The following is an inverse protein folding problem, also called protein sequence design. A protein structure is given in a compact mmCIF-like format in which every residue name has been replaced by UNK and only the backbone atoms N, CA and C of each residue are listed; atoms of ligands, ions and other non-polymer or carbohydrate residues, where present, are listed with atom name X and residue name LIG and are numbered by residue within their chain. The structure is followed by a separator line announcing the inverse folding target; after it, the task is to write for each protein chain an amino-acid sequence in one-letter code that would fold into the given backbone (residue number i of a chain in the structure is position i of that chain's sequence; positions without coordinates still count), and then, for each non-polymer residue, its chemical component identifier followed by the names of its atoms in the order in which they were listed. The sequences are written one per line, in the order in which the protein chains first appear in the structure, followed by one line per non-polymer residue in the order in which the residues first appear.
data_IF_350812044754
#
_entry.id   IF_350812044754
#
_cell.length_a   1.000
_cell.length_b   1.000
_cell.length_c   1.000
_cell.angle_alpha   90.00
_cell.angle_beta   90.00
_cell.angle_gamma   90.00
#
_symmetry.space_group_name_H-M   'P 1'
#
loop_
_entity.id
_entity.type
_entity.pdbx_description
1 polymer ?
#
# COMPACT_ATOMS: atom_id res chain seq x y z
N UNK A 1 -20.49 4.07 -0.95
CA UNK A 1 -19.63 3.62 -2.12
C UNK A 1 -18.56 2.89 -1.78
N UNK A 2 -17.44 1.27 -1.36
CA UNK A 2 -16.60 0.94 -1.30
C UNK A 2 -15.74 1.58 -1.93
N UNK A 3 -14.46 2.15 -1.77
CA UNK A 3 -13.18 1.97 -2.20
C UNK A 3 -12.46 1.06 -2.74
N UNK A 4 -11.95 1.15 -4.09
CA UNK A 4 -10.79 0.06 -4.34
C UNK A 4 -10.16 0.26 -4.15
N UNK A 5 -8.66 -1.15 -4.27
CA UNK A 5 -7.87 -1.22 -3.93
C UNK A 5 -6.97 -0.41 -4.87
N UNK A 6 -7.67 -0.05 -5.94
CA UNK A 6 -6.63 0.95 -6.97
C UNK A 6 -6.90 2.36 -6.26
N UNK A 7 -8.24 2.89 -5.75
CA UNK A 7 -8.23 4.24 -5.21
C UNK A 7 -6.97 4.48 -3.81
N UNK A 8 -6.93 3.55 -2.76
CA UNK A 8 -6.27 3.83 -2.01
C UNK A 8 -4.44 3.70 -2.30
N UNK A 9 -4.49 2.80 -3.37
CA UNK A 9 -3.05 2.32 -4.20
C UNK A 9 -2.53 4.28 -4.86
N UNK A 10 -3.32 4.91 -5.68
CA UNK A 10 -3.27 6.13 -6.13
C UNK A 10 -3.12 6.96 -4.83
N UNK A 11 -3.49 6.98 -3.57
CA UNK A 11 -3.83 8.10 -2.73
C UNK A 11 -1.76 7.31 -1.63
N UNK A 12 -1.35 6.14 -1.76
CA UNK A 12 -0.42 5.93 -1.55
C UNK A 12 0.78 5.96 -2.30
N UNK A 13 0.71 6.11 -3.38
CA UNK A 13 1.70 6.59 -4.51
C UNK A 13 1.84 7.87 -4.67
N UNK A 14 1.12 8.77 -3.52
CA UNK A 14 2.11 10.44 -3.21
C UNK A 14 2.86 9.90 -1.83
N UNK A 15 2.74 8.90 -1.33
CA UNK A 15 4.05 8.76 -0.38
C UNK A 15 5.13 8.59 -0.71
N UNK A 16 6.66 8.98 -0.96
CA UNK A 16 7.74 8.98 -1.64
C UNK A 16 8.46 8.19 -0.11
N UNK A 17 8.39 7.58 0.72
CA UNK A 17 8.88 7.02 1.70
C UNK A 17 8.24 6.10 2.42
N UNK A 18 8.72 5.37 3.33
CA UNK A 18 8.01 3.96 4.01
C UNK A 18 7.35 4.54 5.63
N UNK A 19 7.83 5.83 6.10
CA UNK A 19 7.58 6.38 7.18
C UNK A 19 6.12 7.40 7.05
N UNK A 20 6.28 7.83 6.03
CA UNK A 20 5.13 8.46 5.36
C UNK A 20 3.92 7.46 5.12
N UNK A 21 3.96 6.83 4.42
CA UNK A 21 2.92 5.62 4.02
C UNK A 21 2.65 4.78 5.24
N UNK A 22 3.46 4.30 6.56
CA UNK A 22 3.16 3.68 7.47
C UNK A 22 1.70 4.64 8.58
N UNK A 23 2.30 5.79 8.57
CA UNK A 23 1.42 7.09 9.10
C UNK A 23 -0.14 7.10 8.46
N UNK A 24 0.17 6.83 6.92
CA UNK A 24 -0.92 7.30 6.23
C UNK A 24 -1.92 6.00 5.86
N UNK A 25 -1.21 4.90 6.34
CA UNK A 25 -1.85 3.49 6.79
C UNK A 25 -2.65 3.63 7.78
N UNK A 26 -2.32 4.04 8.95
CA UNK A 26 -2.46 3.90 10.18
C UNK A 26 -3.72 4.85 10.53
N UNK A 27 -3.65 6.22 9.93
CA UNK A 27 -4.61 6.90 9.53
C UNK A 27 -5.66 6.77 8.90
N UNK A 28 -5.70 5.82 8.33
CA UNK A 28 -6.82 4.81 6.98
C UNK A 28 -7.78 3.63 8.21
N UNK A 29 -6.64 2.58 9.02
CA UNK A 29 -6.86 2.19 9.66
C UNK A 29 -7.85 2.57 10.61
N UNK A 30 -7.55 4.00 11.86
CA UNK A 30 -8.21 4.06 12.23
C UNK A 30 -9.26 5.02 11.68
N UNK A 31 -9.47 5.42 10.55
CA UNK A 31 -10.69 6.47 10.43
C UNK A 31 -11.44 5.54 9.74
N UNK A 32 -11.10 3.97 9.48
CA UNK A 32 -11.90 2.51 8.98
C UNK A 32 -12.25 1.73 10.32
N UNK A 33 -12.39 2.49 11.55
CA UNK A 33 -12.33 1.84 12.80
C UNK A 33 -12.67 0.10 12.81
N UNK A 34 -12.27 -0.53 12.67
CA UNK A 34 -12.24 -2.40 12.87
C UNK A 34 -12.39 -3.06 11.16
N UNK A 35 -12.17 -2.25 10.54
CA UNK A 35 -12.27 -3.39 8.63
C UNK A 35 -10.82 -2.55 8.35
N UNK A 36 -9.84 -3.03 8.54
CA UNK A 36 -8.57 -2.78 7.83
C UNK A 36 -9.30 -3.92 6.15
N UNK A 37 -9.66 -3.05 5.73
CA UNK A 37 -9.73 -3.80 4.53
C UNK A 37 -9.21 -4.30 3.72
N UNK A 38 -9.40 -5.45 2.83
CA UNK A 38 -8.61 -6.45 2.11
C UNK A 38 -7.65 -5.44 1.12
N UNK A 39 -8.54 -4.25 0.59
CA UNK A 39 -8.29 -3.31 -0.55
C UNK A 39 -7.02 -2.48 -0.03
N UNK A 40 -7.22 -1.79 1.39
CA UNK A 40 -5.70 -1.02 2.23
C UNK A 40 -5.12 -1.67 2.09
N UNK A 41 -4.95 -2.76 2.57
CA UNK A 41 -3.81 -4.04 3.10
C UNK A 41 -3.28 -4.40 1.33
N UNK A 42 -4.01 -4.78 0.46
CA UNK A 42 -3.16 -5.10 -0.77
C UNK A 42 -2.63 -3.48 -1.30
N UNK A 43 -3.40 -2.68 -1.05
CA UNK A 43 -2.43 -1.34 -1.80
C UNK A 43 -1.29 -0.74 -1.08
N UNK A 44 -1.28 -1.53 0.13
CA UNK A 44 -0.28 -0.89 1.50
C UNK A 44 1.00 -1.89 0.92
N UNK A 45 0.97 -3.27 0.86
CA UNK A 45 1.48 -4.09 0.70
C UNK A 45 2.86 -3.71 -1.22
N UNK A 46 1.19 -3.44 -2.02
CA UNK A 46 2.21 -3.01 -3.67
C UNK A 46 2.60 -1.99 -3.38
N UNK A 47 2.21 -0.86 -2.44
CA UNK A 47 3.23 0.61 -2.39
C UNK A 47 4.36 0.43 -1.68
N UNK A 48 4.92 -0.81 -0.58
CA UNK A 48 5.78 -0.91 -0.04
C UNK A 48 6.69 -1.86 -1.38
N UNK A 49 6.02 -2.50 -1.87
CA UNK A 49 6.65 -3.68 -3.49
C UNK A 49 7.44 -2.05 -4.12
N UNK A 50 6.44 -1.75 -4.44
CA UNK A 50 7.48 -0.05 -5.15
C UNK A 50 8.31 0.76 -4.54
N UNK A 51 7.86 0.94 -3.57
CA UNK A 51 9.38 2.00 -2.81
C UNK A 51 10.84 0.88 -2.46
N UNK A 52 10.19 -0.39 -2.30
CA UNK A 52 11.78 -1.26 -2.10
C UNK A 52 12.55 -1.59 -3.39
N UNK A 53 12.01 -1.61 -4.41
CA UNK A 53 12.39 -1.57 -6.13
C UNK A 53 12.81 -0.14 -6.44
N UNK A 54 12.25 0.96 -5.93
CA UNK A 54 11.96 2.02 -6.48
C UNK A 54 11.75 2.37 -8.13
N UNK A 55 10.85 1.44 -7.87
CA UNK A 55 9.47 1.28 -9.64
C UNK A 55 8.14 1.42 -9.15
N UNK A 56 7.85 2.07 -10.43
CA UNK A 56 5.94 1.68 -9.93
C UNK A 56 5.95 0.41 -10.99
N UNK A 57 5.18 -0.52 -10.32
CA UNK A 57 4.51 -1.71 -10.71
C UNK A 57 2.86 -1.23 -10.77
N UNK A 58 2.27 -2.29 -12.60
CA UNK A 58 1.11 -2.21 -12.41
C UNK A 58 0.62 -3.85 -11.56
N UNK A 59 1.44 -4.63 -12.05
CA UNK A 59 1.14 -5.67 -10.97
C UNK A 59 2.55 -5.96 -10.60
N UNK A 60 2.67 -6.04 -9.15
CA UNK A 60 3.97 -6.65 -8.52
C UNK A 60 4.25 -8.16 -8.61
N UNK A 61 5.29 -8.19 -9.65
CA UNK A 61 5.96 -9.77 -9.98
C UNK A 61 6.27 -10.33 -8.89
N UNK A 62 5.88 -11.92 -9.14
CA UNK A 62 6.48 -13.23 -7.20
C UNK A 62 7.28 -12.71 -7.05
N UNK A 63 8.23 -12.36 -7.65
CA UNK A 63 9.95 -12.15 -7.56
C UNK A 63 10.21 -10.58 -6.57
N UNK A 64 9.29 -9.91 -6.40
CA UNK A 64 9.11 -8.47 -6.00
C UNK A 64 9.02 -9.09 -4.79
N UNK A 65 7.84 -10.06 -4.43
CA UNK A 65 7.22 -10.19 -3.57
C UNK A 65 8.46 -11.17 -2.11
N UNK A 66 9.56 -11.62 -2.80
CA UNK A 66 10.48 -12.32 -2.42
C UNK A 66 11.93 -11.22 -2.03
N UNK A 67 12.00 -9.95 -1.71
CA UNK A 67 13.02 -8.58 -1.80
C UNK A 67 11.38 -7.70 -0.83
N UNK A 68 10.53 -7.64 -1.00
CA UNK A 68 9.88 -7.25 0.31
C UNK A 68 9.59 -8.07 1.52
N UNK A 69 10.39 -8.58 2.14
CA UNK A 69 10.75 -9.30 3.49
C UNK A 69 10.34 -7.89 4.31
N UNK A 70 9.39 -8.09 5.58
CA UNK A 70 9.13 -7.45 6.80
C UNK A 70 10.93 -7.14 6.99
#
# INVERSE_FOLDING_TARGET
MSETKQAYLMKFRKCSSFDTLEKVFERLCEKNVGIVSLEISGAYDHRKAELTMKKLYDKVPASVWTLVRQ
#
